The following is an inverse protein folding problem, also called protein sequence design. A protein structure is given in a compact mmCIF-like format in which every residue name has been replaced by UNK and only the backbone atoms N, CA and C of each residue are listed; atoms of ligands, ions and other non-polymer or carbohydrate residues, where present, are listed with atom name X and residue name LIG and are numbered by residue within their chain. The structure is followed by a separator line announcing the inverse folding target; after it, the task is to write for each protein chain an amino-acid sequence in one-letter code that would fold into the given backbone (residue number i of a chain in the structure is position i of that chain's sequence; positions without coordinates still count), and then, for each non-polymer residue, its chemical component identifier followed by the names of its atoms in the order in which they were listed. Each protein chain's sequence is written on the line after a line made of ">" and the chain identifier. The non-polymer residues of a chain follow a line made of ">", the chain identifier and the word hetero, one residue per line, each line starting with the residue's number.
data_IF_259170389634
#
_entry.id   IF_259170389634
#
_cell.length_a   1.000
_cell.length_b   1.000
_cell.length_c   1.000
_cell.angle_alpha   90.00
_cell.angle_beta   90.00
_cell.angle_gamma   90.00
#
_symmetry.space_group_name_H-M   'P 1'
#
loop_
_entity.id
_entity.type
_entity.pdbx_description
1 polymer ?
#
# COMPACT_ATOMS: atom_id res chain seq x y z
N UNK A 1 11.47 -14.80 -6.37
CA UNK A 1 12.39 -13.75 -6.53
C UNK A 1 13.85 -15.21 -6.75
N UNK A 2 14.16 -15.65 -5.71
CA UNK A 2 14.87 -16.75 -6.36
C UNK A 2 14.81 -17.69 -7.07
N UNK A 3 13.42 -18.23 -7.28
CA UNK A 3 13.17 -19.39 -8.55
C UNK A 3 13.65 -18.79 -9.31
N UNK A 4 13.48 -17.40 -9.60
CA UNK A 4 13.75 -17.13 -11.26
C UNK A 4 15.23 -16.85 -11.48
N UNK A 5 15.83 -16.21 -10.73
CA UNK A 5 17.18 -16.08 -10.46
C UNK A 5 18.18 -17.53 -10.89
N UNK A 6 17.88 -18.82 -10.00
CA UNK A 6 18.44 -20.10 -9.94
C UNK A 6 17.48 -20.88 -11.59
N UNK A 7 16.39 -20.20 -12.30
CA UNK A 7 16.27 -20.90 -13.32
C UNK A 7 17.58 -20.40 -14.23
N UNK A 8 17.41 -18.68 -14.26
CA UNK A 8 18.27 -18.43 -15.08
C UNK A 8 19.41 -18.78 -15.26
N UNK A 9 20.08 -18.86 -13.71
CA UNK A 9 21.55 -19.55 -13.69
C UNK A 9 21.85 -21.17 -14.16
N UNK A 10 20.39 -22.15 -14.12
CA UNK A 10 20.86 -23.07 -14.27
C UNK A 10 20.76 -23.30 -16.21
N UNK A 11 19.57 -22.25 -16.91
CA UNK A 11 20.30 -22.12 -18.49
C UNK A 11 21.42 -21.72 -18.85
N UNK A 12 21.80 -20.44 -18.40
CA UNK A 12 22.72 -19.73 -18.36
C UNK A 12 24.06 -19.89 -17.63
N UNK A 13 25.02 -21.11 -17.57
CA UNK A 13 25.67 -21.78 -16.54
C UNK A 13 26.90 -20.86 -17.10
N UNK A 14 27.82 -20.39 -15.75
CA UNK A 14 29.08 -19.25 -15.50
C UNK A 14 29.85 -20.36 -15.97
N UNK A 15 30.78 -19.91 -17.32
CA UNK A 15 31.89 -20.78 -18.14
C UNK A 15 33.58 -20.02 -17.52
N UNK A 16 33.47 -19.06 -16.65
CA UNK A 16 34.91 -18.62 -16.33
C UNK A 16 35.20 -18.95 -15.35
N UNK A 17 36.04 -19.48 -15.06
CA UNK A 17 36.26 -19.95 -13.92
C UNK A 17 36.50 -18.81 -12.37
N UNK A 18 37.05 -17.84 -12.47
CA UNK A 18 37.12 -16.72 -11.93
C UNK A 18 35.73 -16.59 -11.42
N UNK A 19 34.51 -16.31 -12.46
CA UNK A 19 33.19 -15.98 -11.85
C UNK A 19 32.60 -16.78 -11.28
N UNK A 20 33.14 -18.07 -11.14
CA UNK A 20 32.19 -19.61 -10.80
C UNK A 20 32.77 -18.92 -8.86
N UNK A 21 34.45 -18.92 -9.13
CA UNK A 21 35.14 -18.92 -7.83
C UNK A 21 34.38 -17.68 -6.74
N UNK A 22 34.18 -16.79 -7.53
CA UNK A 22 33.83 -15.87 -6.59
C UNK A 22 32.41 -15.72 -6.64
N UNK A 23 31.42 -16.59 -7.24
CA UNK A 23 29.84 -17.10 -6.69
C UNK A 23 30.03 -17.99 -5.63
N UNK A 24 30.91 -18.73 -5.33
CA UNK A 24 31.02 -19.57 -4.48
C UNK A 24 31.17 -18.78 -2.81
N UNK A 25 32.13 -18.18 -2.72
CA UNK A 25 32.89 -17.42 -2.28
C UNK A 25 31.91 -16.46 -1.70
N UNK A 26 31.05 -15.96 -2.19
CA UNK A 26 29.68 -15.27 -2.36
C UNK A 26 28.31 -16.27 -1.42
N UNK A 27 28.14 -17.31 -1.84
CA UNK A 27 27.40 -18.41 -0.96
C UNK A 27 27.92 -18.48 0.34
N UNK A 28 29.33 -18.58 0.20
CA UNK A 28 30.06 -19.04 1.77
C UNK A 28 30.13 -17.86 2.93
N UNK A 29 29.58 -16.94 1.98
CA UNK A 29 29.44 -15.46 2.95
C UNK A 29 28.04 -15.10 3.35
N UNK A 30 26.87 -15.65 2.44
CA UNK A 30 25.84 -15.43 2.48
C UNK A 30 25.00 -16.54 3.66
N UNK A 31 25.98 -17.75 3.75
CA UNK A 31 25.67 -19.14 4.74
C UNK A 31 25.62 -18.24 5.82
N UNK A 32 26.40 -17.09 6.27
CA UNK A 32 26.86 -16.59 7.64
C UNK A 32 25.87 -15.89 8.11
N UNK A 33 24.86 -15.32 7.15
CA UNK A 33 24.03 -14.24 7.17
C UNK A 33 22.56 -14.87 7.07
N UNK A 34 21.52 -14.86 8.48
CA UNK A 34 20.65 -15.20 9.11
C UNK A 34 19.44 -14.33 8.83
N UNK A 35 18.99 -14.12 7.48
CA UNK A 35 18.50 -13.65 6.40
C UNK A 35 16.46 -13.74 5.80
N UNK A 36 17.13 -15.49 6.32
CA UNK A 36 15.88 -16.16 5.51
C UNK A 36 14.15 -15.93 5.84
N UNK A 37 13.75 -15.27 7.10
CA UNK A 37 13.18 -15.06 7.71
C UNK A 37 12.49 -13.81 6.97
N UNK A 38 13.93 -12.84 6.79
CA UNK A 38 13.37 -11.50 6.39
C UNK A 38 12.78 -11.62 4.82
N UNK A 39 14.07 -12.46 4.05
CA UNK A 39 13.27 -12.77 3.01
C UNK A 39 12.17 -13.04 2.60
N UNK A 40 11.53 -13.87 2.99
CA UNK A 40 10.45 -14.83 2.74
C UNK A 40 9.34 -13.52 2.68
N UNK A 41 9.42 -12.62 3.51
CA UNK A 41 8.21 -11.42 4.19
C UNK A 41 8.24 -10.56 3.41
N UNK A 42 9.81 -10.39 2.38
CA UNK A 42 9.62 -9.38 1.16
C UNK A 42 8.84 -9.67 0.14
N UNK A 43 7.83 -8.73 -0.53
CA UNK A 43 7.38 -8.99 -1.53
C UNK A 43 8.23 -9.02 -3.09
N UNK A 44 7.16 -9.11 -4.34
CA UNK A 44 8.18 -9.37 -5.58
C UNK A 44 8.23 -7.55 -5.92
N UNK A 45 9.44 -7.38 -5.29
CA UNK A 45 9.58 -5.78 -5.79
C UNK A 45 10.08 -5.57 -7.10
N UNK A 46 10.67 -5.61 -7.46
CA UNK A 46 10.90 -6.22 -9.16
C UNK A 46 9.67 -5.59 -9.84
N UNK A 47 8.51 -6.49 -9.04
CA UNK A 47 7.12 -6.69 -10.06
C UNK A 47 6.26 -5.41 -9.81
N UNK A 48 7.00 -4.81 -8.42
CA UNK A 48 5.97 -3.26 -8.15
C UNK A 48 6.51 -2.00 -8.29
N UNK A 49 8.37 -1.85 -8.86
CA UNK A 49 8.61 -1.36 -9.12
C UNK A 49 8.25 -1.09 -10.52
N UNK A 50 8.12 -2.15 -11.69
CA UNK A 50 7.23 -2.36 -13.03
C UNK A 50 6.43 -1.67 -13.12
N UNK A 51 5.31 -1.92 -11.76
CA UNK A 51 4.31 -1.96 -12.06
C UNK A 51 3.75 0.17 -11.59
N UNK A 52 5.20 0.65 -11.18
CA UNK A 52 5.43 1.61 -10.86
C UNK A 52 5.75 3.07 -12.10
N UNK A 53 6.85 1.62 -12.94
CA UNK A 53 7.28 2.89 -13.84
C UNK A 53 6.03 3.11 -15.01
N UNK A 54 5.05 1.70 -15.23
CA UNK A 54 4.39 1.99 -16.43
C UNK A 54 2.62 2.48 -15.40
N UNK A 55 3.03 3.02 -14.23
CA UNK A 55 1.93 3.78 -13.70
C UNK A 55 0.46 3.38 -13.60
N UNK A 56 0.72 1.96 -12.90
CA UNK A 56 -0.20 0.77 -13.08
C UNK A 56 -0.32 0.21 -11.24
N UNK A 57 0.77 0.61 -10.91
CA UNK A 57 0.47 0.36 -9.28
C UNK A 57 -0.37 0.85 -8.58
N UNK A 58 -1.06 -0.07 -7.72
CA UNK A 58 -2.44 0.81 -6.88
C UNK A 58 -2.07 1.30 -5.52
N UNK A 59 -2.77 2.29 -4.85
CA UNK A 59 -2.23 2.50 -3.37
C UNK A 59 -1.72 1.59 -2.41
N UNK A 60 -2.61 1.19 -2.35
CA UNK A 60 -2.38 -0.57 -1.43
C UNK A 60 -1.29 -1.34 -2.00
N UNK A 61 -0.82 -1.48 -2.93
CA UNK A 61 0.38 -2.11 -3.55
C UNK A 61 1.71 -1.21 -3.28
N UNK A 62 1.70 0.19 -3.61
CA UNK A 62 2.54 1.37 -3.20
C UNK A 62 2.68 1.01 -1.61
N UNK A 63 1.77 1.01 -0.88
CA UNK A 63 2.18 1.11 0.28
C UNK A 63 2.65 -0.07 1.28
N UNK A 64 2.55 -1.36 0.66
CA UNK A 64 3.05 -2.78 0.40
C UNK A 64 4.46 -2.74 -0.15
N UNK A 65 5.09 -1.82 -0.68
CA UNK A 65 6.35 -1.80 -1.59
C UNK A 65 7.20 -0.79 -0.21
N UNK A 66 6.45 0.10 0.39
CA UNK A 66 7.20 1.01 1.15
C UNK A 66 7.47 0.26 3.23
N UNK A 67 6.32 -0.92 3.23
CA UNK A 67 6.40 -1.82 4.13
C UNK A 67 8.15 -2.11 4.01
N UNK A 68 8.22 -2.89 3.03
CA UNK A 68 9.67 -3.66 2.60
C UNK A 68 11.03 -2.69 2.76
N UNK A 69 10.75 -1.71 2.41
CA UNK A 69 11.80 -0.73 3.02
C UNK A 69 13.33 -1.30 4.71
N UNK A 70 11.91 -1.02 5.68
CA UNK A 70 12.11 -1.27 7.14
C UNK A 70 13.21 -2.94 6.83
N UNK A 71 12.43 -3.95 6.33
CA UNK A 71 12.90 -4.84 6.28
C UNK A 71 14.21 -5.57 5.30
N UNK A 72 14.27 -4.38 4.17
CA UNK A 72 15.50 -4.50 3.32
C UNK A 72 17.14 -4.13 4.54
N UNK A 73 16.46 -2.72 5.37
CA UNK A 73 17.16 -2.28 6.11
C UNK A 73 17.87 -3.48 6.92
N UNK A 74 16.88 -4.16 7.50
CA UNK A 74 17.95 -5.07 8.38
C UNK A 74 18.82 -6.15 7.72
N UNK A 75 18.22 -6.55 6.13
CA UNK A 75 18.79 -7.59 5.86
C UNK A 75 20.65 -7.20 4.76
N UNK A 76 20.36 -5.76 5.02
CA UNK A 76 21.36 -4.94 4.20
C UNK A 76 22.29 -4.89 5.65
N UNK A 77 21.99 -4.64 6.68
CA UNK A 77 22.49 -4.62 7.95
C UNK A 77 23.18 -5.55 8.22
N UNK A 78 22.37 -6.70 8.15
CA UNK A 78 22.61 -8.00 8.80
C UNK A 78 24.33 -8.75 7.80
N UNK A 79 24.07 -7.77 6.46
CA UNK A 79 24.88 -8.46 5.47
C UNK A 79 26.28 -7.61 5.73
N UNK A 80 26.01 -6.64 5.91
CA UNK A 80 27.67 -6.15 6.39
C UNK A 80 27.97 -6.39 7.61
N UNK A 81 27.50 -6.70 8.89
CA UNK A 81 27.83 -7.24 9.97
C UNK A 81 28.53 -8.66 9.79
N UNK A 82 27.83 -9.68 9.06
CA UNK A 82 28.42 -10.83 8.37
C UNK A 82 29.47 -11.37 7.26
N UNK A 83 29.87 -10.35 6.35
CA UNK A 83 29.75 -10.59 4.97
C UNK A 83 31.09 -9.25 4.89
N UNK A 84 31.70 -9.41 4.20
CA UNK A 84 32.76 -7.88 3.37
C UNK A 84 32.05 -7.15 2.89
N UNK A 85 30.77 -7.36 1.88
CA UNK A 85 30.06 -6.60 1.57
C UNK A 85 29.68 -5.38 1.68
N UNK A 86 29.69 -4.09 1.21
CA UNK A 86 29.23 -2.90 1.56
C UNK A 86 28.28 -2.19 0.25
N UNK A 87 27.31 -2.07 0.83
CA UNK A 87 26.39 -1.17 0.25
C UNK A 87 26.00 0.34 0.78
N UNK A 88 26.18 1.70 0.08
CA UNK A 88 26.06 2.84 0.01
C UNK A 88 24.65 3.28 -0.01
N UNK A 89 23.42 2.43 -0.51
CA UNK A 89 22.53 3.11 -0.42
C UNK A 89 21.58 3.43 0.00
N UNK A 90 21.63 3.56 1.50
CA UNK A 90 20.91 3.39 3.09
C UNK A 90 20.64 4.55 3.07
N UNK A 91 21.44 5.97 2.66
CA UNK A 91 20.60 7.26 3.23
C UNK A 91 19.54 7.43 2.18
N UNK A 92 19.35 7.38 0.95
CA UNK A 92 18.35 7.42 0.28
C UNK A 92 17.18 6.99 0.45
N UNK A 93 16.94 5.74 1.06
CA UNK A 93 15.85 5.04 1.13
C UNK A 93 15.37 5.82 2.64
N UNK A 94 15.88 6.21 3.71
CA UNK A 94 15.27 6.85 4.85
C UNK A 94 15.02 8.39 4.40
N UNK A 95 15.66 9.33 3.27
CA UNK A 95 14.82 10.08 2.98
C UNK A 95 13.26 10.07 2.04
N UNK A 96 13.61 9.07 1.46
CA UNK A 96 12.22 8.73 0.31
C UNK A 96 10.93 8.41 1.76
N UNK A 97 11.20 7.80 2.35
CA UNK A 97 10.51 7.09 3.56
C UNK A 97 10.05 8.20 4.40
N UNK A 98 10.74 9.31 4.90
CA UNK A 98 10.41 10.36 5.57
C UNK A 98 9.92 11.30 4.36
N UNK A 99 9.91 11.48 3.22
CA UNK A 99 9.45 12.18 2.26
C UNK A 99 8.13 11.69 1.89
N UNK A 100 7.32 10.02 1.76
CA UNK A 100 6.65 9.76 1.47
C UNK A 100 5.54 9.48 2.71
N UNK A 101 5.96 9.39 4.10
CA UNK A 101 5.09 9.32 5.18
C UNK A 101 4.93 10.92 5.06
N UNK A 102 5.41 12.11 5.14
CA UNK A 102 4.99 12.90 5.28
C UNK A 102 4.13 13.73 4.22
N UNK A 103 3.96 13.06 3.25
CA UNK A 103 2.90 13.25 1.62
C UNK A 103 1.84 12.88 1.82
N UNK A 104 1.65 11.92 2.20
CA UNK A 104 0.57 10.62 2.24
C UNK A 104 0.02 10.14 3.64
N UNK A 105 -1.44 10.26 3.82
CA UNK A 105 -1.87 9.23 4.79
C UNK A 105 -1.87 7.95 4.33
N UNK A 106 -1.08 7.04 4.91
CA UNK A 106 -0.56 5.69 5.18
C UNK A 106 -2.29 4.92 5.22
N UNK A 107 -2.64 5.37 6.24
CA UNK A 107 -3.91 4.65 6.74
C UNK A 107 -5.29 4.40 4.98
N UNK A 108 -4.98 5.78 4.62
CA UNK A 108 -6.17 6.13 3.41
C UNK A 108 -5.78 4.97 2.46
N UNK A 109 -4.34 5.05 1.96
CA UNK A 109 -3.69 4.43 1.03
C UNK A 109 -3.90 3.04 0.89
N UNK A 110 -4.02 2.16 2.47
CA UNK A 110 -4.21 1.01 2.27
C UNK A 110 -5.50 0.52 2.31
N UNK A 111 -6.67 1.34 2.27
CA UNK A 111 -8.06 1.16 1.96
C UNK A 111 -8.14 0.86 0.32
N UNK A 112 -7.24 1.44 -0.50
CA UNK A 112 -7.68 1.33 -1.88
C UNK A 112 -6.95 0.42 -2.99
N UNK A 113 -7.22 -0.44 -3.67
CA UNK A 113 -7.17 -1.89 -4.56
C UNK A 113 -7.22 -1.08 -5.34
N UNK A 114 -7.64 0.43 -5.93
CA UNK A 114 -7.70 0.72 -7.64
C UNK A 114 -7.56 2.34 -7.52
N UNK A 115 -7.23 3.10 -8.16
CA UNK A 115 -7.29 4.54 -8.27
C UNK A 115 -8.81 5.41 -8.76
N UNK A 116 -9.39 4.15 -8.88
CA UNK A 116 -11.14 4.49 -10.01
C UNK A 116 -11.68 5.07 -8.89
N UNK A 117 -11.83 4.92 -7.57
CA UNK A 117 -12.85 5.08 -6.18
C UNK A 117 -12.10 5.61 -4.94
N UNK A 118 -11.29 6.40 -5.35
CA UNK A 118 -10.83 7.10 -4.06
C UNK A 118 -12.02 7.97 -3.84
N UNK A 119 -12.19 7.92 -2.59
CA UNK A 119 -13.21 8.53 -1.76
C UNK A 119 -12.69 9.95 -0.58
N UNK A 120 -11.35 9.74 -0.27
CA UNK A 120 -11.18 10.19 0.46
C UNK A 120 -9.62 10.88 0.09
N UNK A 121 -9.07 11.98 1.06
CA UNK A 121 -7.79 13.00 0.41
C UNK A 121 -6.73 11.41 0.90
N UNK A 122 -5.89 11.46 -0.21
CA UNK A 122 -4.88 10.48 0.25
C UNK A 122 -3.54 11.24 0.91
N UNK A 123 -3.65 12.66 0.69
CA UNK A 123 -2.22 13.42 0.90
C UNK A 123 -2.53 13.87 2.63
N UNK A 124 -1.51 14.03 3.01
CA UNK A 124 -1.06 15.09 4.11
C UNK A 124 -1.54 16.29 4.43
N UNK A 125 -1.93 16.91 5.34
CA UNK A 125 -2.62 18.37 5.61
C UNK A 125 -1.87 19.54 5.01
N UNK A 126 -2.40 20.55 4.18
CA UNK A 126 -1.26 21.49 3.77
C UNK A 126 -0.04 21.03 2.32
N UNK A 127 0.01 19.55 2.18
CA UNK A 127 0.45 19.21 0.89
C UNK A 127 -0.14 19.82 -0.52
N UNK A 128 -1.63 19.64 -0.26
CA UNK A 128 -2.58 19.97 -1.44
C UNK A 128 -3.66 20.83 -0.75
N UNK A 129 -3.44 22.30 -0.59
CA UNK A 129 -4.80 22.80 -0.01
C UNK A 129 -6.25 22.99 -0.37
N UNK A 130 -6.05 22.27 -2.06
CA UNK A 130 -7.64 22.22 -2.79
C UNK A 130 -7.99 21.29 -2.50
N UNK A 131 -7.38 20.16 -2.35
CA UNK A 131 -7.86 18.86 -1.72
C UNK A 131 -8.50 18.87 -0.15
N UNK A 132 -7.56 19.14 0.68
CA UNK A 132 -7.98 20.13 1.82
C UNK A 132 -9.74 20.19 2.04
N UNK A 133 -9.70 21.78 1.31
CA UNK A 133 -10.69 22.36 1.41
C UNK A 133 -11.80 21.61 1.02
N UNK A 134 -11.56 20.50 -0.19
CA UNK A 134 -12.82 19.62 -1.32
C UNK A 134 -12.85 18.97 0.38
N UNK A 135 -12.38 18.08 0.71
CA UNK A 135 -12.29 17.07 1.62
C UNK A 135 -13.35 17.86 3.10
N UNK A 136 -12.77 18.84 3.44
CA UNK A 136 -13.58 19.46 4.78
C UNK A 136 -15.29 19.50 3.74
N UNK A 137 -15.48 20.00 2.82
CA UNK A 137 -16.86 20.08 2.06
C UNK A 137 -17.37 18.93 2.56
N UNK A 138 -17.01 18.13 1.63
CA UNK A 138 -17.41 16.73 1.96
C UNK A 138 -18.00 15.96 2.99
N UNK A 139 -17.31 16.17 4.16
CA UNK A 139 -16.95 15.41 5.41
C UNK A 139 -18.23 16.32 6.51
N UNK A 140 -18.27 17.62 5.73
CA UNK A 140 -19.53 18.53 6.18
C UNK A 140 -20.81 18.54 5.75
N UNK A 141 -20.84 18.25 4.07
CA UNK A 141 -21.86 17.93 3.54
C UNK A 141 -22.56 15.84 4.11
N UNK A 142 -21.82 14.80 4.52
CA UNK A 142 -21.89 13.62 4.90
C UNK A 142 -22.83 14.05 6.24
N UNK A 143 -21.84 14.58 6.70
CA UNK A 143 -22.45 14.91 8.76
C UNK A 143 -23.62 15.21 8.31
N UNK A 144 -24.21 16.14 7.24
CA UNK A 144 -25.46 17.15 7.79
C UNK A 144 -26.55 15.59 7.15
N UNK A 145 -26.55 14.64 5.72
CA UNK A 145 -26.82 14.09 5.54
C UNK A 145 -27.47 12.83 6.46
N UNK A 146 -26.15 12.18 7.92
CA UNK A 146 -26.45 11.73 8.81
C UNK A 146 -27.53 12.33 9.88
N UNK A 147 -27.39 13.73 10.01
CA UNK A 147 -28.21 14.11 11.13
C UNK A 147 -29.85 13.70 10.06
N UNK A 148 -29.84 14.11 8.75
CA UNK A 148 -30.97 14.21 8.47
C UNK A 148 -31.50 12.67 8.52
N UNK A 149 -30.60 11.60 8.31
CA UNK A 149 -31.13 10.54 8.41
C UNK A 149 -31.40 9.87 9.56
N UNK A 150 -30.88 10.30 10.78
CA UNK A 150 -31.32 10.12 12.26
C UNK A 150 -32.48 10.90 12.46
N UNK A 151 -32.85 12.04 12.24
CA UNK A 151 -33.67 12.66 12.16
C UNK A 151 -35.31 12.11 11.64
N UNK A 152 -34.82 11.51 10.21
CA UNK A 152 -36.08 10.87 9.76
C UNK A 152 -36.37 9.46 10.73
N UNK A 153 -35.37 9.09 10.69
CA UNK A 153 -35.65 7.09 11.72
C UNK A 153 -35.91 8.11 12.87
N UNK A 154 -36.03 8.68 13.76
CA UNK A 154 -36.33 8.91 14.52
C UNK A 154 -37.69 9.16 14.62
N UNK A 155 -38.25 9.90 13.89
CA UNK A 155 -39.59 10.26 13.76
C UNK A 155 -40.92 9.49 13.34
N UNK A 156 -40.64 8.28 13.26
CA UNK A 156 -40.84 7.50 12.24
C UNK A 156 -41.05 6.04 14.06
N UNK A 157 -40.34 6.12 15.04
CA UNK A 157 -40.39 5.01 16.40
C UNK A 157 -41.11 4.24 16.90
N UNK A 158 -42.28 5.33 16.22
CA UNK A 158 -44.25 4.83 16.81
C UNK A 158 -44.50 3.60 15.88
N UNK A 159 -43.35 3.06 15.23
CA UNK A 159 -44.00 1.54 14.47
C UNK A 159 -42.60 0.73 14.34
N UNK A 160 -42.61 -0.27 15.36
CA UNK A 160 -41.61 -1.37 15.80
C UNK A 160 -41.15 -2.04 14.55
N UNK A 161 -41.51 -2.01 13.21
CA UNK A 161 -41.17 -2.80 12.18
C UNK A 161 -40.97 -1.93 10.42
N UNK A 162 -40.75 -0.74 11.27
CA UNK A 162 -40.02 0.09 9.68
C UNK A 162 -38.48 -0.12 9.74
N UNK A 163 -38.21 -0.57 7.92
CA UNK A 163 -36.83 -0.72 8.44
C UNK A 163 -36.14 1.03 8.17
N UNK A 164 -35.36 0.89 8.54
CA UNK A 164 -34.50 2.20 9.14
C UNK A 164 -33.83 2.66 7.27
N UNK A 165 -33.99 3.78 7.16
CA UNK A 165 -33.15 4.78 5.52
C UNK A 165 -31.88 4.84 6.52
N UNK A 166 -31.22 4.26 5.21
CA UNK A 166 -29.95 4.24 4.60
C UNK A 166 -29.06 4.96 3.90
N UNK A 167 -28.44 5.60 3.65
CA UNK A 167 -27.59 6.35 2.82
C UNK A 167 -26.70 5.10 1.92
N UNK A 168 -26.86 4.86 0.54
CA UNK A 168 -26.17 4.11 0.19
C UNK A 168 -25.64 3.94 -1.29
N UNK A 169 -24.77 3.69 -1.66
CA UNK A 169 -23.89 3.93 -2.96
C UNK A 169 -24.21 2.72 -4.21
N UNK A 170 -24.74 2.62 -4.92
CA UNK A 170 -24.94 1.88 -6.31
C UNK A 170 -23.56 1.71 -6.99
N UNK A 171 -23.10 0.41 -7.09
CA UNK A 171 -22.32 -0.25 -7.44
C UNK A 171 -22.20 0.43 -9.11
N UNK A 172 -23.21 0.44 -9.66
CA UNK A 172 -23.13 0.49 -10.95
C UNK A 172 -23.07 2.05 -11.54
N UNK A 173 -23.60 2.84 -11.31
CA UNK A 173 -23.08 4.46 -11.53
C UNK A 173 -22.27 5.42 -10.46
N UNK A 174 -22.10 5.20 -9.18
CA UNK A 174 -21.25 5.50 -8.30
C UNK A 174 -22.13 6.50 -7.25
N UNK A 175 -23.30 7.24 -7.93
CA UNK A 175 -24.63 7.32 -7.43
C UNK A 175 -25.16 6.83 -6.14
N UNK A 176 -25.18 8.09 -4.66
CA UNK A 176 -25.41 7.97 -3.55
C UNK A 176 -26.90 8.22 -3.80
N UNK A 177 -27.89 7.17 -3.19
CA UNK A 177 -29.28 8.16 -2.62
C UNK A 177 -29.30 7.11 -1.18
N UNK A 178 -30.67 7.53 -0.82
CA UNK A 178 -31.35 7.27 0.36
C UNK A 178 -32.33 5.73 0.22
N UNK A 179 -31.94 4.68 0.71
CA UNK A 179 -32.68 3.43 0.68
C UNK A 179 -33.81 3.15 1.56
N UNK A 180 -35.08 2.86 1.13
CA UNK A 180 -36.20 2.65 2.49
C UNK A 180 -36.73 1.57 2.25
N UNK A 181 -37.85 1.16 2.93
CA UNK A 181 -38.78 -0.13 2.54
C UNK A 181 -39.90 0.13 1.42
N UNK A 182 -40.52 -0.14 0.66
CA UNK A 182 -41.85 0.08 0.27
C UNK A 182 -42.53 1.17 0.94
N UNK A 183 -42.79 0.22 2.26
CA UNK A 183 -43.97 1.50 3.21
C UNK A 183 -44.30 2.59 3.37
N UNK A 184 -42.57 3.24 3.00
CA UNK A 184 -42.30 4.63 3.23
C UNK A 184 -41.89 5.58 2.45
N UNK A 185 -42.75 5.20 0.87
CA UNK A 185 -42.05 6.01 -0.22
C UNK A 185 -43.80 6.70 -0.16
#
# INVERSE_FOLDING_TARGET
>A
QGKRLLKKNLLAPLTKIEDIEYRYDMVNQFRKCNITHELKSLVDIEKYIHKWELNKISPHEFVILLYCFPTIHNIIQNIHENTSLQYNYFNDFKELDKKVKNTFHFDQLEKYNTLSHIESNLFQKNIKPELDILQQKLDHLLHKIDILIENLNKKDKSDKKQAMIKFEKTAANDQWYLSTTAKRV
#
